data_IF_274496954275
#
_entry.id   IF_274496954275
#
_cell.length_a   1.000
_cell.length_b   1.000
_cell.length_c   1.000
_cell.angle_alpha   90.00
_cell.angle_beta   90.00
_cell.angle_gamma   90.00
#
_symmetry.space_group_name_H-M   'P 1'
#
loop_
_entity.id
_entity.type
_entity.pdbx_description
1 polymer ?
#
# COMPACT_ATOMS: atom_id res chain seq x y z
N UNK A 1 49.24 -24.85 47.52
CA UNK A 1 48.37 -25.17 46.40
C UNK A 1 47.19 -23.88 46.97
N UNK A 2 47.59 -22.84 45.79
CA UNK A 2 46.51 -21.62 46.58
C UNK A 2 45.59 -21.77 45.59
N UNK A 3 44.53 -21.66 46.69
CA UNK A 3 43.43 -21.70 46.13
C UNK A 3 42.75 -19.94 45.81
N UNK A 4 43.29 -19.26 44.31
CA UNK A 4 42.24 -17.92 44.17
C UNK A 4 41.11 -18.24 44.86
N UNK A 5 40.29 -17.44 45.71
CA UNK A 5 39.17 -17.32 46.16
C UNK A 5 38.43 -16.32 44.38
N UNK A 6 37.80 -16.50 43.79
CA UNK A 6 37.35 -15.71 42.75
C UNK A 6 36.39 -14.64 43.70
N UNK A 7 36.54 -13.52 44.42
CA UNK A 7 35.55 -12.72 44.65
C UNK A 7 34.36 -12.77 43.51
N UNK A 8 33.06 -13.38 44.26
CA UNK A 8 31.94 -12.91 43.37
C UNK A 8 31.69 -11.32 43.90
N UNK A 9 31.86 -10.56 42.85
CA UNK A 9 31.62 -9.19 42.74
C UNK A 9 29.93 -9.12 42.50
N UNK A 10 28.62 -9.37 43.83
CA UNK A 10 27.39 -9.00 43.40
C UNK A 10 26.95 -7.88 42.38
N UNK A 11 26.04 -7.86 41.97
CA UNK A 11 25.55 -6.60 41.05
C UNK A 11 25.19 -5.53 42.12
N UNK A 12 25.60 -4.38 41.94
CA UNK A 12 25.10 -3.27 42.36
C UNK A 12 23.55 -3.16 42.22
N UNK A 13 23.06 -2.00 42.98
CA UNK A 13 22.20 -1.41 42.60
C UNK A 13 21.99 -0.94 41.69
N UNK A 14 22.77 0.34 41.40
CA UNK A 14 22.73 1.10 40.57
C UNK A 14 22.65 0.49 39.04
N UNK A 15 23.67 -0.43 39.03
CA UNK A 15 23.91 -1.77 37.55
C UNK A 15 22.31 -1.93 37.51
N UNK A 16 21.89 -2.77 38.24
CA UNK A 16 20.35 -2.98 37.96
C UNK A 16 19.70 -2.00 37.63
N UNK A 17 19.85 -0.87 37.54
CA UNK A 17 18.71 0.25 37.67
C UNK A 17 19.15 0.45 35.90
N UNK A 18 20.39 1.08 35.90
CA UNK A 18 21.23 1.11 34.66
C UNK A 18 20.79 0.47 33.70
N UNK A 19 21.02 -1.21 34.18
CA UNK A 19 20.32 -1.95 32.79
C UNK A 19 19.35 -1.96 32.79
N UNK A 20 17.71 -1.31 33.81
CA UNK A 20 16.65 -2.09 33.09
C UNK A 20 16.26 -0.66 32.26
N UNK A 21 17.17 0.36 32.62
CA UNK A 21 17.19 1.52 31.50
C UNK A 21 17.56 1.13 30.03
N UNK A 22 18.28 0.88 29.89
CA UNK A 22 18.97 0.23 28.82
C UNK A 22 17.65 -0.51 28.26
N UNK A 23 17.52 -1.14 28.50
CA UNK A 23 16.23 -2.57 28.07
C UNK A 23 15.05 -1.99 28.11
N UNK A 24 14.62 -1.21 28.90
CA UNK A 24 13.55 -0.55 28.51
C UNK A 24 13.57 0.42 27.15
N UNK A 25 14.20 1.29 26.98
CA UNK A 25 14.91 1.81 25.57
C UNK A 25 14.91 0.98 24.66
N UNK A 26 15.41 -0.20 24.44
CA UNK A 26 15.32 -1.02 23.58
C UNK A 26 14.34 -1.82 23.12
N UNK A 27 13.49 -2.49 24.38
CA UNK A 27 12.17 -2.43 23.71
C UNK A 27 11.17 -1.58 23.15
N UNK A 28 11.14 -0.13 23.77
CA UNK A 28 10.19 0.98 23.14
C UNK A 28 11.01 1.01 21.77
N UNK A 29 12.69 0.70 20.94
CA UNK A 29 12.87 0.95 19.81
C UNK A 29 12.19 -0.31 18.75
N UNK A 30 12.00 -1.65 19.26
CA UNK A 30 11.63 -2.80 18.55
C UNK A 30 9.92 -2.44 18.82
N UNK A 31 9.40 -2.23 19.86
CA UNK A 31 7.86 -2.42 19.67
C UNK A 31 7.34 -1.00 18.25
N UNK A 32 8.51 -0.09 18.19
CA UNK A 32 7.85 0.87 17.19
C UNK A 32 8.19 0.42 16.16
N UNK A 33 9.39 -0.38 15.73
CA UNK A 33 9.19 -1.09 14.02
C UNK A 33 8.45 -2.37 14.11
N UNK A 34 7.91 -3.17 15.00
CA UNK A 34 6.87 -3.65 14.54
C UNK A 34 5.36 -3.09 14.29
N UNK A 35 5.47 -1.90 14.93
CA UNK A 35 3.79 -0.78 14.39
C UNK A 35 4.37 -0.98 13.41
N UNK A 36 5.52 -0.07 12.83
CA UNK A 36 6.12 0.20 11.21
C UNK A 36 5.66 -0.86 10.23
N UNK A 37 6.42 -1.99 10.92
CA UNK A 37 5.95 -3.23 10.07
C UNK A 37 4.40 -3.31 9.23
N UNK A 38 3.65 -3.39 10.84
CA UNK A 38 2.37 -3.85 10.24
C UNK A 38 1.56 -3.14 9.25
N UNK A 39 1.90 -1.38 9.73
CA UNK A 39 1.68 -0.79 8.83
C UNK A 39 1.87 -0.95 6.98
N UNK A 40 3.23 -1.20 7.03
CA UNK A 40 3.75 -1.38 5.67
C UNK A 40 3.15 -2.73 5.09
N UNK A 41 2.88 -3.37 5.78
CA UNK A 41 2.44 -4.81 5.24
C UNK A 41 0.96 -4.87 4.99
N UNK A 42 -0.04 -4.05 5.49
CA UNK A 42 -1.69 -3.45 5.54
C UNK A 42 -1.70 -2.79 4.16
N UNK A 43 -0.71 -1.21 3.92
CA UNK A 43 -0.54 -0.88 2.54
C UNK A 43 -0.17 -1.34 1.70
N UNK A 44 0.82 -2.43 1.42
CA UNK A 44 1.15 -3.40 0.39
C UNK A 44 -0.14 -4.50 0.46
N UNK A 45 -1.02 -5.19 1.20
CA UNK A 45 -1.93 -5.67 0.99
C UNK A 45 -3.47 -4.82 -0.19
N UNK A 46 -3.20 -3.77 0.77
CA UNK A 46 -4.55 -2.57 -0.04
C UNK A 46 -3.80 -2.53 -1.55
N UNK A 47 -2.66 -2.09 -1.75
CA UNK A 47 -2.51 -1.63 -2.86
C UNK A 47 -2.41 -2.73 -3.78
N UNK A 48 -1.80 -4.05 -3.65
CA UNK A 48 -2.28 -5.27 -4.38
C UNK A 48 -3.48 -5.75 -4.46
N UNK A 49 -4.69 -5.19 -3.65
CA UNK A 49 -6.03 -5.97 -3.74
C UNK A 49 -6.31 -4.23 -4.95
N UNK A 50 -5.98 -3.07 -4.89
CA UNK A 50 -5.92 -2.03 -5.79
C UNK A 50 -5.76 -2.28 -7.31
N UNK A 51 -4.46 -2.78 -7.51
CA UNK A 51 -3.83 -3.45 -8.58
C UNK A 51 -4.43 -4.50 -9.33
N UNK A 52 -5.11 -5.36 -8.60
CA UNK A 52 -6.01 -6.39 -9.40
C UNK A 52 -7.32 -6.03 -9.52
N UNK A 53 -7.92 -5.19 -8.52
CA UNK A 53 -9.48 -4.52 -9.26
C UNK A 53 -9.11 -3.64 -10.13
N UNK A 54 -7.67 -3.14 -10.58
CA UNK A 54 -7.78 -2.04 -11.63
C UNK A 54 -7.05 -3.27 -13.01
N UNK A 55 -7.02 -4.44 -12.81
CA UNK A 55 -6.68 -5.64 -13.56
C UNK A 55 -8.02 -6.14 -14.30
N UNK A 56 -8.89 -6.07 -13.25
CA UNK A 56 -10.45 -6.88 -13.31
C UNK A 56 -11.10 -5.51 -14.50
N UNK A 57 -10.92 -4.18 -14.38
CA UNK A 57 -11.60 -3.28 -14.89
C UNK A 57 -10.77 -3.25 -16.64
N UNK A 58 -9.78 -3.45 -16.41
CA UNK A 58 -8.71 -3.47 -17.73
C UNK A 58 -8.92 -4.46 -18.53
N UNK A 59 -9.04 -5.84 -17.98
CA UNK A 59 -9.91 -6.50 -18.69
C UNK A 59 -11.30 -6.75 -19.14
N UNK A 60 -11.92 -6.15 -18.68
CA UNK A 60 -13.80 -5.39 -19.13
C UNK A 60 -13.51 -5.15 -20.54
N UNK A 61 -12.14 -3.23 -20.13
CA UNK A 61 -12.65 -2.61 -20.82
C UNK A 61 -11.82 -3.20 -22.18
N UNK A 62 -11.09 -4.06 -21.95
CA UNK A 62 -10.26 -4.97 -23.87
C UNK A 62 -11.07 -5.65 -24.20
N UNK A 63 -12.55 -6.16 -23.69
CA UNK A 63 -13.32 -6.90 -24.51
C UNK A 63 -14.48 -5.54 -25.33
N UNK A 64 -14.79 -4.63 -24.79
CA UNK A 64 -15.39 -3.41 -25.79
C UNK A 64 -14.72 -3.02 -26.92
N UNK A 65 -15.65 -2.99 -28.05
CA UNK A 65 -15.04 -2.20 -29.40
C UNK A 65 -14.05 -1.18 -29.15
N UNK A 66 -13.63 -0.66 -29.81
CA UNK A 66 -13.05 0.55 -29.94
C UNK A 66 -14.43 1.89 -29.90
N UNK A 67 -15.05 1.72 -30.58
CA UNK A 67 -16.31 2.29 -31.13
C UNK A 67 -17.46 2.55 -30.20
N UNK A 68 -17.17 1.56 -28.84
CA UNK A 68 -18.10 1.97 -27.93
C UNK A 68 -18.16 3.47 -27.70
N UNK A 69 -19.12 3.73 -26.93
CA UNK A 69 -19.30 5.22 -26.44
C UNK A 69 -18.15 5.12 -25.18
N UNK A 70 -18.01 4.21 -24.68
CA UNK A 70 -16.65 4.35 -23.29
C UNK A 70 -15.75 4.66 -23.64
N UNK A 71 -15.32 4.89 -24.95
CA UNK A 71 -14.04 5.53 -25.26
C UNK A 71 -14.38 6.69 -25.75
N UNK A 72 -15.14 7.52 -25.61
CA UNK A 72 -15.21 8.84 -25.87
C UNK A 72 -14.40 9.34 -25.05
N UNK A 73 -13.42 10.94 -26.44
CA UNK A 73 -12.50 11.20 -25.64
C UNK A 73 -12.92 12.37 -24.75
N UNK A 74 -12.20 12.76 -23.50
CA UNK A 74 -12.73 13.65 -22.95
C UNK A 74 -13.84 13.52 -22.09
N UNK A 75 -14.29 11.87 -21.82
CA UNK A 75 -15.10 11.82 -20.73
C UNK A 75 -14.16 11.20 -19.27
N UNK A 76 -14.32 11.85 -18.63
CA UNK A 76 -13.83 11.46 -17.54
C UNK A 76 -14.83 10.39 -17.32
N UNK A 77 -14.67 8.87 -16.47
CA UNK A 77 -15.35 7.82 -16.62
C UNK A 77 -16.68 8.83 -15.32
N UNK A 78 -17.58 8.11 -15.84
CA UNK A 78 -19.07 7.95 -16.01
C UNK A 78 -18.78 7.24 -14.77
N UNK A 79 -19.62 8.20 -13.39
CA UNK A 79 -19.61 8.14 -12.09
C UNK A 79 -18.79 6.75 -11.23
N UNK A 80 -17.73 7.27 -10.69
CA UNK A 80 -17.34 6.13 -9.52
C UNK A 80 -17.37 5.36 -9.37
N UNK A 81 -16.77 4.17 -10.10
CA UNK A 81 -17.54 2.57 -8.90
C UNK A 81 -16.45 2.40 -7.73
N UNK A 82 -17.50 1.81 -6.69
CA UNK A 82 -17.15 1.65 -5.51
C UNK A 82 -17.27 0.78 -5.67
N UNK A 83 -16.40 -0.47 -5.26
CA UNK A 83 -16.25 -1.96 -4.97
C UNK A 83 -15.86 -1.95 -3.19
N UNK A 84 -16.35 -2.74 -2.31
CA UNK A 84 -15.67 -2.54 -1.20
C UNK A 84 -15.09 -4.29 -1.36
N UNK A 85 -13.82 -4.07 -0.71
CA UNK A 85 -13.10 -5.50 -0.20
C UNK A 85 -12.68 -5.60 1.19
N UNK A 86 -13.10 -6.49 1.90
CA UNK A 86 -12.55 -6.33 3.41
C UNK A 86 -12.82 -5.26 4.06
N UNK A 87 -14.01 -4.63 3.83
CA UNK A 87 -14.46 -3.27 4.63
C UNK A 87 -13.75 -2.13 4.41
N UNK A 88 -12.60 -2.24 3.26
CA UNK A 88 -12.56 -0.91 2.73
C UNK A 88 -13.20 -0.76 1.51
N UNK A 89 -13.71 0.91 1.06
CA UNK A 89 -13.64 1.02 -0.50
C UNK A 89 -13.04 0.90 -1.55
N UNK A 90 -12.81 0.55 -2.39
CA UNK A 90 -12.07 1.31 -3.59
C UNK A 90 -12.45 1.95 -4.49
N UNK A 91 -12.41 3.26 -4.94
CA UNK A 91 -12.99 4.08 -6.01
C UNK A 91 -12.42 3.97 -6.93
N UNK A 92 -12.78 3.00 -8.06
CA UNK A 92 -12.94 3.16 -9.43
C UNK A 92 -12.81 3.70 -10.58
N UNK A 93 -12.16 5.11 -11.27
CA UNK A 93 -12.34 5.70 -12.41
C UNK A 93 -11.27 5.54 -13.65
N UNK A 94 -11.72 5.75 -14.63
CA UNK A 94 -10.76 5.72 -15.75
C UNK A 94 -10.93 6.77 -17.02
N UNK A 95 -9.69 7.41 -17.55
CA UNK A 95 -9.65 8.63 -18.12
C UNK A 95 -9.31 7.98 -19.60
N UNK A 96 -10.15 8.72 -20.56
CA UNK A 96 -9.31 8.26 -22.15
C UNK A 96 -8.98 9.52 -23.02
N UNK A 97 -7.82 9.46 -23.36
CA UNK A 97 -7.01 10.07 -24.15
C UNK A 97 -6.73 9.38 -25.35
N UNK A 98 -6.69 10.65 -26.29
CA UNK A 98 -6.43 9.90 -27.48
C UNK A 98 -5.01 10.36 -28.20
N UNK A 99 -4.60 9.11 -28.80
CA UNK A 99 -2.94 9.37 -29.06
C UNK A 99 -3.11 9.48 -30.40
N UNK A 100 -2.40 10.69 -30.61
CA UNK A 100 -2.73 11.68 -31.58
C UNK A 100 -2.39 10.53 -33.48
N UNK A 101 -0.94 10.03 -32.82
CA UNK A 101 -0.08 9.69 -34.01
C UNK A 101 -0.95 8.28 -34.59
N UNK A 102 -1.69 7.62 -34.08
CA UNK A 102 -2.07 5.94 -34.32
C UNK A 102 -3.88 5.80 -34.21
N UNK A 103 -4.71 6.63 -33.98
CA UNK A 103 -5.71 6.34 -34.11
C UNK A 103 -6.48 5.63 -32.70
N UNK A 104 -5.79 5.54 -32.02
CA UNK A 104 -5.63 4.75 -30.59
C UNK A 104 -5.64 5.40 -29.11
N UNK A 105 -6.16 5.07 -28.56
CA UNK A 105 -7.12 5.35 -27.31
C UNK A 105 -5.73 4.98 -25.82
N UNK A 106 -5.39 5.80 -25.09
CA UNK A 106 -4.69 5.84 -24.13
C UNK A 106 -5.88 5.74 -22.93
N UNK A 107 -5.70 4.84 -22.38
CA UNK A 107 -6.74 4.82 -21.39
C UNK A 107 -5.93 4.33 -19.84
N UNK A 108 -6.18 5.08 -18.57
CA UNK A 108 -5.88 4.96 -17.64
C UNK A 108 -6.76 5.26 -16.50
N UNK A 109 -6.46 3.75 -15.62
CA UNK A 109 -7.47 3.05 -14.56
C UNK A 109 -7.05 3.46 -13.55
N UNK A 110 -7.35 4.18 -12.25
CA UNK A 110 -7.23 4.83 -11.47
C UNK A 110 -8.27 3.84 -9.98
N UNK A 111 -7.67 3.57 -9.20
CA UNK A 111 -8.25 3.00 -7.88
C UNK A 111 -7.52 3.72 -6.96
N UNK A 112 -8.28 4.26 -6.33
CA UNK A 112 -8.42 4.89 -4.81
C UNK A 112 -8.66 4.19 -3.34
N UNK A 113 -7.94 4.30 -2.35
CA UNK A 113 -8.76 3.87 -1.66
C UNK A 113 -8.59 4.83 -0.04
N UNK A 114 -9.10 4.49 1.19
CA UNK A 114 -9.03 5.52 2.01
C UNK A 114 -8.01 4.86 3.14
N UNK A 115 -6.81 4.93 3.94
CA UNK A 115 -6.08 4.65 4.69
C UNK A 115 -5.38 5.61 5.59
N UNK A 116 -5.82 5.79 6.81
CA UNK A 116 -5.50 6.47 7.63
C UNK A 116 -5.30 7.72 7.26
N UNK A 117 -6.58 8.52 6.74
CA UNK A 117 -6.31 9.44 6.05
C UNK A 117 -5.80 10.40 5.36
N UNK A 118 -5.02 9.05 4.78
CA UNK A 118 -4.79 9.23 3.47
C UNK A 118 -5.66 8.52 2.44
N UNK A 119 -5.55 9.12 1.18
CA UNK A 119 -6.19 8.72 0.18
C UNK A 119 -5.22 8.19 -0.93
N UNK A 120 -4.37 7.43 -1.03
CA UNK A 120 -3.36 6.02 -2.00
C UNK A 120 -4.34 6.06 -3.11
N UNK A 121 -3.49 5.62 -4.19
CA UNK A 121 -3.85 5.67 -5.58
C UNK A 121 -2.80 4.63 -6.35
N UNK A 122 -3.50 3.90 -7.16
CA UNK A 122 -2.66 2.96 -7.64
C UNK A 122 -3.72 3.08 -9.40
N UNK A 123 -2.50 3.13 -10.23
CA UNK A 123 -3.01 3.88 -11.79
C UNK A 123 -2.41 2.87 -12.58
N UNK A 124 -3.36 2.35 -13.60
CA UNK A 124 -2.34 1.52 -14.77
C UNK A 124 -3.35 2.09 -15.65
N UNK A 125 -2.40 2.00 -17.17
CA UNK A 125 -2.20 2.40 -18.45
C UNK A 125 -2.68 1.26 -19.41
N UNK A 126 -3.33 1.54 -20.30
CA UNK A 126 -3.15 0.78 -21.28
C UNK A 126 -3.84 1.41 -22.75
N UNK A 127 -2.53 1.13 -23.59
CA UNK A 127 -3.16 1.64 -25.45
C UNK A 127 -4.27 0.31 -25.86
N UNK A 128 -6.01 0.98 -25.74
CA UNK A 128 -6.51 0.16 -27.38
C UNK A 128 -6.41 0.99 -28.84
N UNK A 129 -5.89 -0.48 -29.46
CA UNK A 129 -6.33 -0.21 -31.26
C UNK A 129 -7.29 -0.49 -31.93
#
# INVERSE_FOLDING_TARGET
>A
MKVLSMMDKGFTLLELVVAILVFAVGILGIAKMQSLSVMGNSYGMHMSQAVNIAQDKLEELQDLPVSSNTFGIGTPSITPFTKTVDGVDYTIQYNVKQVAALGAREVEIEVQWADKGANPTATITFIKR
#
